data_IF_079444989534
#
_entry.id   IF_079444989534
#
_cell.length_a   1.000
_cell.length_b   1.000
_cell.length_c   1.000
_cell.angle_alpha   90.00
_cell.angle_beta   90.00
_cell.angle_gamma   90.00
#
_symmetry.space_group_name_H-M   'P 1'
#
loop_
_entity.id
_entity.type
_entity.pdbx_description
1 polymer ?
#
# COMPACT_ATOMS: atom_id res chain seq x y z
N UNK A 1 -97.20 6.94 -5.36
CA UNK A 1 -97.65 6.64 -3.55
C UNK A 1 -96.58 7.44 -3.27
N UNK A 2 -96.49 8.49 -2.28
CA UNK A 2 -96.54 9.55 -1.05
C UNK A 2 -95.13 8.66 -0.56
N UNK A 3 -94.11 9.39 -0.23
CA UNK A 3 -94.12 10.83 1.23
C UNK A 3 -92.98 11.45 0.92
N UNK A 4 -92.82 12.49 0.89
CA UNK A 4 -92.52 13.84 2.27
C UNK A 4 -90.97 13.80 2.34
N UNK A 5 -90.27 14.84 2.32
CA UNK A 5 -89.12 15.45 3.24
C UNK A 5 -89.45 16.07 4.24
N UNK A 6 -88.53 16.75 5.53
CA UNK A 6 -87.38 17.02 5.33
C UNK A 6 -86.76 16.99 6.61
N UNK A 7 -85.20 17.61 6.50
CA UNK A 7 -84.46 18.33 7.77
C UNK A 7 -82.83 17.75 8.09
N UNK A 8 -82.18 18.76 7.97
CA UNK A 8 -80.84 19.09 7.98
C UNK A 8 -80.70 18.85 9.67
N UNK A 9 -79.79 19.14 9.96
CA UNK A 9 -77.94 18.57 9.88
C UNK A 9 -77.33 17.99 11.11
N UNK A 10 -75.99 17.71 10.95
CA UNK A 10 -74.86 17.88 12.15
C UNK A 10 -73.63 17.30 11.71
N UNK A 11 -72.68 18.71 11.76
CA UNK A 11 -71.18 18.92 12.04
C UNK A 11 -70.92 17.27 12.61
N UNK A 12 -69.89 16.78 12.32
CA UNK A 12 -68.59 16.40 13.81
C UNK A 12 -67.52 16.12 12.46
N UNK A 13 -66.77 16.47 12.53
CA UNK A 13 -65.21 15.60 11.92
C UNK A 13 -64.55 14.81 12.70
N UNK A 14 -64.22 13.23 12.00
CA UNK A 14 -63.35 12.46 12.50
C UNK A 14 -62.14 12.42 11.30
N UNK A 15 -61.07 12.76 11.13
CA UNK A 15 -60.30 11.56 10.46
C UNK A 15 -60.31 10.68 10.08
N UNK A 16 -60.60 9.86 9.11
CA UNK A 16 -59.69 8.74 9.54
C UNK A 16 -58.32 8.27 8.54
N UNK A 17 -57.64 7.88 10.11
CA UNK A 17 -56.72 7.40 10.09
C UNK A 17 -56.62 6.56 9.11
N UNK A 18 -56.31 6.37 7.54
CA UNK A 18 -56.15 5.57 6.65
C UNK A 18 -54.48 4.85 7.21
N UNK A 19 -54.47 3.63 7.48
CA UNK A 19 -53.46 2.92 7.71
C UNK A 19 -53.37 2.23 5.88
N UNK A 20 -52.61 3.40 5.26
CA UNK A 20 -51.87 2.60 4.39
C UNK A 20 -50.12 2.51 3.99
N UNK A 21 -50.17 1.26 4.30
CA UNK A 21 -48.91 0.70 4.65
C UNK A 21 -48.10 0.84 3.62
N UNK A 22 -46.81 1.40 3.86
CA UNK A 22 -45.66 1.44 2.38
C UNK A 22 -44.62 1.39 3.61
N UNK A 23 -44.47 0.18 3.88
CA UNK A 23 -43.04 0.00 4.32
C UNK A 23 -41.91 -0.21 3.58
N UNK A 24 -41.62 1.10 3.16
CA UNK A 24 -40.01 1.52 2.50
C UNK A 24 -39.33 1.23 3.61
N UNK A 25 -38.15 0.32 3.54
CA UNK A 25 -37.06 0.45 4.86
C UNK A 25 -36.64 1.44 3.98
N UNK A 26 -36.23 2.76 4.42
CA UNK A 26 -35.54 3.71 3.92
C UNK A 26 -34.25 3.13 4.07
N UNK A 27 -33.40 2.58 3.27
CA UNK A 27 -32.39 2.20 2.63
C UNK A 27 -31.25 3.08 2.57
N UNK A 28 -31.11 4.00 3.39
CA UNK A 28 -30.30 5.13 3.55
C UNK A 28 -28.84 5.22 4.44
N UNK A 29 -28.37 3.62 3.91
CA UNK A 29 -26.97 2.86 4.46
C UNK A 29 -26.11 3.95 3.84
N UNK A 30 -25.36 4.45 4.20
CA UNK A 30 -24.68 5.44 2.93
C UNK A 30 -23.69 3.77 2.56
N UNK A 31 -23.17 4.19 0.95
CA UNK A 31 -22.75 3.02 0.79
C UNK A 31 -21.54 2.88 1.30
N UNK A 32 -21.49 1.59 2.02
CA UNK A 32 -20.06 1.19 2.83
C UNK A 32 -18.77 1.36 1.85
N UNK A 33 -18.35 2.45 2.26
CA UNK A 33 -17.37 3.08 1.19
C UNK A 33 -15.83 1.88 1.59
N UNK A 34 -15.55 0.88 0.79
CA UNK A 34 -14.74 0.31 0.55
C UNK A 34 -13.22 0.82 1.03
N UNK A 35 -13.03 0.46 2.30
CA UNK A 35 -11.94 0.23 3.10
C UNK A 35 -10.93 -0.45 2.95
N UNK A 36 -9.57 -0.37 2.46
CA UNK A 36 -8.47 -0.84 2.97
C UNK A 36 -8.08 -0.51 4.81
N UNK A 37 -7.56 -1.69 4.88
CA UNK A 37 -7.02 -1.94 6.50
C UNK A 37 -5.93 -2.90 5.97
N UNK A 38 -4.83 -3.08 7.35
CA UNK A 38 -4.00 -3.79 7.35
C UNK A 38 -3.59 -3.31 9.15
N UNK A 39 -3.67 -5.31 9.45
CA UNK A 39 -3.26 -5.32 10.71
C UNK A 39 -2.13 -3.97 11.35
N UNK A 40 -2.54 -3.21 12.51
CA UNK A 40 -1.07 -2.05 13.09
C UNK A 40 -0.24 -2.97 13.98
N UNK A 41 0.88 -3.02 13.72
CA UNK A 41 2.24 -3.27 14.25
C UNK A 41 2.51 -2.09 14.64
N UNK A 42 3.66 -2.53 16.41
CA UNK A 42 4.05 -1.33 16.59
C UNK A 42 5.28 -0.91 15.94
N UNK A 43 6.09 0.37 16.32
CA UNK A 43 7.31 0.65 15.67
C UNK A 43 8.12 -0.67 15.38
N UNK A 44 8.59 -0.68 14.65
CA UNK A 44 9.49 -2.04 14.26
C UNK A 44 9.85 -2.54 12.91
N UNK A 45 10.35 -3.14 12.32
CA UNK A 45 10.70 -4.07 11.26
C UNK A 45 10.02 -5.53 11.81
N UNK A 46 9.48 -5.93 10.54
CA UNK A 46 9.38 -7.71 10.83
C UNK A 46 9.06 -8.16 9.85
N UNK A 47 9.00 -9.38 9.81
CA UNK A 47 8.53 -10.16 8.73
C UNK A 47 7.43 -11.07 9.15
N UNK A 48 6.67 -11.10 8.51
CA UNK A 48 5.04 -11.00 8.26
C UNK A 48 4.62 -12.17 7.39
N UNK A 49 3.55 -12.67 7.78
CA UNK A 49 2.63 -13.55 7.09
C UNK A 49 1.44 -13.63 6.59
N UNK A 50 0.42 -13.54 5.45
CA UNK A 50 -1.07 -12.90 5.35
C UNK A 50 -1.48 -14.52 4.18
N UNK A 51 -2.46 -13.96 4.44
CA UNK A 51 -3.92 -15.01 3.45
C UNK A 51 -4.13 -16.10 4.40
N UNK A 52 -3.98 -17.43 3.16
CA UNK A 52 -4.04 -18.72 3.69
C UNK A 52 -3.14 -18.88 4.38
N UNK A 53 -3.84 -19.91 5.13
CA UNK A 53 -2.16 -20.64 6.12
C UNK A 53 -1.98 -22.10 5.75
N UNK A 54 -2.56 -22.67 5.02
CA UNK A 54 -1.75 -23.94 4.26
C UNK A 54 -0.90 -23.49 3.41
N UNK A 55 -1.06 -21.78 3.15
CA UNK A 55 -0.22 -21.70 1.88
C UNK A 55 0.36 -20.23 2.00
N UNK A 56 0.75 -19.68 2.75
CA UNK A 56 0.56 -18.24 3.32
C UNK A 56 1.95 -17.52 2.19
N UNK A 57 1.28 -16.30 2.08
CA UNK A 57 2.01 -15.19 1.93
C UNK A 57 3.17 -14.22 2.82
N UNK A 58 4.74 -14.61 2.15
CA UNK A 58 5.19 -13.91 3.34
C UNK A 58 6.02 -12.95 2.85
N UNK A 59 6.01 -11.88 3.75
CA UNK A 59 6.51 -10.01 3.40
C UNK A 59 7.29 -9.69 4.29
N UNK A 60 7.72 -8.58 4.26
CA UNK A 60 8.10 -7.44 5.19
C UNK A 60 7.74 -6.47 5.36
N UNK A 61 7.58 -5.84 6.67
CA UNK A 61 6.73 -5.17 7.66
C UNK A 61 7.52 -4.06 7.91
N UNK A 62 7.54 -3.17 7.84
CA UNK A 62 8.31 -1.48 8.25
C UNK A 62 7.14 -0.44 8.79
N UNK A 63 7.47 -0.70 10.38
CA UNK A 63 6.19 0.28 11.25
C UNK A 63 7.26 1.64 11.62
N UNK A 64 6.89 3.00 11.10
CA UNK A 64 7.39 3.93 11.50
C UNK A 64 7.19 4.44 13.24
N UNK A 65 7.44 5.38 13.59
CA UNK A 65 6.87 6.03 15.05
C UNK A 65 6.04 6.55 15.28
N UNK A 66 5.89 7.31 13.31
CA UNK A 66 5.10 8.48 13.36
C UNK A 66 4.07 8.51 12.42
N UNK A 67 3.94 6.93 12.60
CA UNK A 67 2.31 6.23 11.79
C UNK A 67 2.62 6.13 10.31
N UNK A 68 4.04 5.98 10.00
CA UNK A 68 3.97 5.72 8.62
C UNK A 68 3.71 3.93 8.79
N UNK A 69 3.57 3.16 7.52
CA UNK A 69 3.51 1.87 7.53
C UNK A 69 4.18 1.50 5.81
N UNK A 70 5.02 0.32 5.61
CA UNK A 70 5.05 -0.60 4.59
C UNK A 70 4.69 -1.90 4.79
N UNK A 71 4.57 -2.01 3.71
CA UNK A 71 4.08 -3.76 4.14
C UNK A 71 4.29 -4.12 2.58
N UNK A 72 5.67 -4.93 1.99
CA UNK A 72 5.56 -5.47 0.59
C UNK A 72 5.49 -7.48 1.01
N UNK A 73 4.35 -7.88 0.24
CA UNK A 73 4.33 -8.93 0.01
C UNK A 73 4.73 -9.72 -1.13
N UNK A 74 5.80 -10.72 -1.08
CA UNK A 74 6.87 -11.24 -1.74
C UNK A 74 5.98 -12.27 -2.65
N UNK A 75 5.84 -12.29 -4.01
CA UNK A 75 5.36 -13.32 -4.99
C UNK A 75 6.56 -14.35 -5.81
N UNK A 76 6.30 -14.31 -6.50
CA UNK A 76 7.21 -15.53 -7.64
C UNK A 76 9.21 -14.87 -6.82
N UNK A 77 9.94 -16.09 -7.07
CA UNK A 77 10.91 -15.22 -6.46
C UNK A 77 11.85 -14.36 -5.33
N UNK A 78 10.86 -14.33 -4.71
CA UNK A 78 10.99 -13.52 -3.33
C UNK A 78 10.96 -12.14 -3.92
N UNK A 79 10.15 -11.64 -4.88
CA UNK A 79 9.96 -10.42 -4.89
C UNK A 79 8.99 -10.16 -4.68
N UNK A 80 9.14 -8.38 -4.32
CA UNK A 80 7.70 -7.71 -3.78
C UNK A 80 6.74 -8.16 -5.10
N UNK A 81 5.65 -8.34 -4.77
CA UNK A 81 4.33 -8.34 -6.08
C UNK A 81 3.44 -7.09 -5.52
N UNK A 82 2.88 -7.00 -4.16
CA UNK A 82 2.11 -6.43 -3.93
C UNK A 82 2.84 -5.55 -2.48
N UNK A 83 2.10 -4.18 -2.47
CA UNK A 83 2.86 -3.36 -1.31
C UNK A 83 1.59 -2.73 -0.92
N UNK A 84 1.18 -2.66 0.18
CA UNK A 84 0.24 -2.02 1.14
C UNK A 84 1.26 -0.55 2.03
N UNK A 85 0.81 0.41 1.98
CA UNK A 85 1.50 1.37 2.27
C UNK A 85 0.51 1.99 2.96
N UNK A 86 1.15 3.40 3.82
CA UNK A 86 0.11 4.49 4.67
C UNK A 86 1.51 5.52 5.17
N UNK A 87 1.07 6.84 4.90
CA UNK A 87 1.91 7.52 4.93
C UNK A 87 1.24 7.96 6.87
N UNK A 88 2.09 8.97 7.16
CA UNK A 88 2.02 9.55 8.43
C UNK A 88 0.56 10.37 8.40
N UNK A 89 -0.08 9.98 9.38
CA UNK A 89 -1.39 10.40 9.79
C UNK A 89 -2.74 10.05 8.53
N UNK A 90 -1.92 9.06 7.59
CA UNK A 90 -2.52 8.75 6.10
C UNK A 90 -3.65 7.71 6.47
N UNK A 91 -4.48 7.59 5.66
CA UNK A 91 -4.93 6.29 5.14
C UNK A 91 -4.06 5.22 4.30
N UNK A 92 -4.46 3.59 4.66
CA UNK A 92 -3.75 2.61 3.97
C UNK A 92 -3.95 2.87 2.49
N UNK A 93 -3.04 2.48 1.57
CA UNK A 93 -3.08 2.83 -0.22
C UNK A 93 -2.18 1.50 -0.51
N UNK A 94 -2.96 0.27 -1.38
CA UNK A 94 -2.22 -0.67 -1.82
C UNK A 94 -1.83 -0.50 -3.48
N UNK A 95 -0.95 -1.38 -3.92
CA UNK A 95 -0.03 -1.32 -5.45
C UNK A 95 0.16 -2.51 -5.42
N UNK A 96 -0.14 -3.18 -6.16
CA UNK A 96 -1.97 -2.71 -7.48
C UNK A 96 -2.91 -2.62 -6.45
N UNK A 97 -4.17 -1.92 -6.89
CA UNK A 97 -5.67 -2.08 -6.66
C UNK A 97 -5.23 -1.23 -5.92
N UNK A 98 -5.29 0.30 -5.72
CA UNK A 98 -5.42 1.31 -4.87
C UNK A 98 -6.78 1.49 -4.05
N UNK A 99 -8.04 1.05 -5.18
CA UNK A 99 -9.37 1.36 -4.93
C UNK A 99 -9.68 -0.04 -4.37
N UNK A 100 -9.35 -0.85 -3.91
CA UNK A 100 -9.92 -2.39 -3.42
C UNK A 100 -9.96 -2.15 -2.03
N UNK A 101 -11.10 -2.62 -1.82
CA UNK A 101 -11.64 -2.83 -0.25
C UNK A 101 -10.96 -4.17 0.06
N UNK A 102 -10.26 -4.35 0.84
CA UNK A 102 -9.66 -5.34 1.62
C UNK A 102 -9.10 -4.84 2.91
N UNK A 103 -9.04 -6.12 3.72
CA UNK A 103 -8.83 -6.10 5.24
C UNK A 103 -7.59 -7.47 5.39
N UNK A 104 -6.35 -7.12 5.27
CA UNK A 104 -4.96 -7.85 5.26
C UNK A 104 -5.12 -7.81 6.92
N UNK A 105 -5.01 -9.29 7.36
CA UNK A 105 -4.86 -9.86 8.74
C UNK A 105 -3.38 -10.68 8.58
N UNK A 106 -2.67 -9.68 9.36
CA UNK A 106 -1.39 -11.35 9.91
C UNK A 106 -2.12 -12.26 10.22
N UNK A 107 -1.08 -13.18 9.80
CA UNK A 107 -1.28 -14.92 9.97
C UNK A 107 0.25 -15.35 11.48
N UNK A 108 1.42 -14.59 10.87
CA UNK A 108 2.25 -14.19 12.00
C UNK A 108 3.03 -12.68 11.86
N UNK A 109 3.87 -12.43 12.64
CA UNK A 109 4.90 -11.25 12.70
C UNK A 109 5.51 -11.47 13.80
N UNK A 110 6.99 -11.92 12.87
CA UNK A 110 8.11 -12.24 13.70
C UNK A 110 9.07 -10.52 13.67
N UNK A 111 9.33 -10.21 14.80
CA UNK A 111 9.88 -8.70 15.24
C UNK A 111 11.95 -9.70 14.31
N UNK A 112 12.41 -8.44 13.86
CA UNK A 112 13.92 -8.35 13.16
C UNK A 112 14.22 -7.26 13.51
N UNK A 113 15.79 -7.45 14.14
CA UNK A 113 16.76 -5.93 14.41
C UNK A 113 16.02 -4.93 13.59
N UNK A 114 15.83 -3.82 14.10
CA UNK A 114 15.47 -2.51 13.93
C UNK A 114 16.67 -1.73 13.91
N UNK A 115 17.24 -0.90 12.92
CA UNK A 115 17.94 0.57 12.98
C UNK A 115 17.24 1.61 12.30
N UNK A 116 17.73 2.56 12.32
CA UNK A 116 17.88 4.25 11.54
C UNK A 116 18.85 3.60 10.35
N UNK A 117 18.35 4.04 9.47
CA UNK A 117 19.22 3.84 8.18
C UNK A 117 19.34 5.65 7.25
N UNK A 118 20.81 5.96 7.62
CA UNK A 118 21.33 7.61 7.14
C UNK A 118 21.28 7.28 5.63
N UNK A 119 21.39 8.33 5.16
CA UNK A 119 20.94 8.09 3.30
C UNK A 119 23.07 7.71 3.01
N UNK A 120 24.13 8.43 3.86
CA UNK A 120 24.98 8.52 3.82
C UNK A 120 25.85 6.76 4.06
N UNK A 121 25.11 5.67 4.57
CA UNK A 121 25.37 4.44 4.50
C UNK A 121 25.11 3.46 3.53
N UNK A 122 24.69 4.15 2.66
CA UNK A 122 24.17 3.21 1.47
C UNK A 122 24.97 4.13 0.14
N UNK A 123 25.85 5.04 0.11
CA UNK A 123 26.72 5.41 -0.37
C UNK A 123 27.52 4.09 -1.30
N UNK A 124 27.54 4.60 -2.66
CA UNK A 124 28.37 3.74 -3.66
C UNK A 124 28.16 3.19 -4.91
N UNK A 125 28.74 2.44 -5.22
CA UNK A 125 28.20 1.81 -7.03
C UNK A 125 27.36 0.30 -6.72
N UNK A 126 26.60 0.39 -7.89
CA UNK A 126 25.73 -0.55 -7.59
C UNK A 126 24.81 -1.48 -8.86
N UNK A 127 25.04 -2.68 -8.45
CA UNK A 127 23.83 -3.15 -10.12
C UNK A 127 22.71 -3.71 -9.59
N UNK A 128 21.83 -3.93 -10.47
CA UNK A 128 20.53 -4.54 -10.50
C UNK A 128 20.27 -5.53 -11.54
N UNK A 129 19.79 -6.40 -11.68
CA UNK A 129 19.06 -7.27 -12.89
C UNK A 129 17.58 -6.79 -12.76
N UNK A 130 17.28 -6.42 -13.68
CA UNK A 130 15.68 -5.74 -14.42
C UNK A 130 15.23 -7.25 -14.93
N UNK A 131 13.63 -6.97 -14.82
CA UNK A 131 13.08 -8.23 -14.73
C UNK A 131 13.31 -8.98 -16.21
N UNK A 132 13.58 -8.02 -17.07
CA UNK A 132 13.92 -8.15 -18.43
C UNK A 132 15.35 -9.17 -18.79
N UNK A 133 15.87 -9.66 -17.51
CA UNK A 133 17.58 -9.87 -17.56
C UNK A 133 18.51 -8.66 -17.80
N UNK A 134 18.35 -7.61 -18.29
CA UNK A 134 18.88 -6.96 -18.23
C UNK A 134 19.76 -6.63 -16.72
N UNK A 135 20.94 -5.69 -16.82
CA UNK A 135 21.29 -5.08 -15.45
C UNK A 135 21.26 -3.54 -16.23
N UNK A 136 21.25 -3.08 -14.79
CA UNK A 136 21.10 -1.22 -14.70
C UNK A 136 22.26 -1.37 -13.74
N UNK A 137 23.37 -0.15 -13.95
CA UNK A 137 24.05 0.32 -13.15
C UNK A 137 23.92 1.54 -12.59
N UNK A 138 24.22 2.05 -11.64
CA UNK A 138 24.19 3.43 -10.98
C UNK A 138 24.59 3.68 -9.32
N UNK A 139 24.91 4.79 -9.45
CA UNK A 139 25.30 5.32 -7.92
C UNK A 139 24.48 5.97 -7.14
N UNK A 140 24.64 5.78 -5.32
CA UNK A 140 24.38 6.50 -4.75
C UNK A 140 25.33 7.29 -3.70
N UNK A 141 25.09 7.74 -4.10
CA UNK A 141 25.84 9.37 -3.41
C UNK A 141 25.46 9.60 -2.22
N UNK A 142 26.58 10.29 -0.99
CA UNK A 142 26.41 10.32 0.47
C UNK A 142 25.34 11.52 0.65
N UNK A 143 25.06 12.26 0.06
CA UNK A 143 23.15 13.04 0.35
C UNK A 143 22.31 12.20 -0.45
N UNK A 144 22.32 10.88 -0.46
CA UNK A 144 21.03 10.24 -1.16
C UNK A 144 20.91 10.33 -2.32
N UNK A 145 21.65 11.28 -3.30
CA UNK A 145 21.18 11.19 -4.93
C UNK A 145 21.62 10.12 -5.65
N UNK A 146 21.15 9.45 -6.44
CA UNK A 146 20.64 8.03 -7.19
C UNK A 146 21.06 8.91 -8.39
N UNK A 147 22.00 8.35 -9.16
CA UNK A 147 22.90 8.58 -10.63
C UNK A 147 23.04 7.45 -11.57
N UNK A 148 22.52 7.96 -12.75
CA UNK A 148 22.30 6.32 -13.45
C UNK A 148 24.03 5.95 -13.86
N UNK A 149 24.71 5.21 -14.01
CA UNK A 149 25.33 4.11 -14.88
C UNK A 149 25.50 4.19 -16.43
N UNK A 150 26.86 3.77 -16.74
CA UNK A 150 26.92 3.31 -18.28
C UNK A 150 25.94 2.48 -19.01
N UNK A 151 24.72 1.66 -18.35
CA UNK A 151 24.17 0.73 -18.46
C UNK A 151 22.81 1.63 -19.98
N UNK A 152 22.63 0.32 -20.81
CA UNK A 152 20.88 0.86 -21.59
C UNK A 152 20.36 1.35 -20.77
N UNK A 153 19.54 0.25 -19.92
CA UNK A 153 18.22 0.86 -18.73
C UNK A 153 19.12 1.95 -17.42
N UNK A 154 18.42 3.73 -17.36
CA UNK A 154 19.07 4.28 -16.83
C UNK A 154 18.14 4.84 -15.19
N UNK A 155 18.59 4.67 -14.53
CA UNK A 155 18.38 4.26 -12.87
C UNK A 155 18.67 5.38 -12.31
N UNK A 156 17.71 6.85 -12.02
CA UNK A 156 18.44 7.75 -11.37
C UNK A 156 17.06 8.24 -10.12
N UNK A 157 16.89 9.26 -9.27
CA UNK A 157 16.47 9.11 -8.07
C UNK A 157 16.72 10.24 -6.83
N UNK A 158 16.41 9.68 -5.64
CA UNK A 158 16.93 10.33 -4.37
C UNK A 158 16.39 9.42 -3.46
N UNK A 159 17.19 8.92 -2.12
CA UNK A 159 17.00 8.33 -1.42
C UNK A 159 17.37 9.13 -0.30
N UNK A 160 16.31 9.50 1.08
CA UNK A 160 16.27 10.09 2.14
C UNK A 160 15.71 9.51 3.79
N UNK A 161 15.96 9.96 4.11
CA UNK A 161 15.86 9.10 5.85
C UNK A 161 14.71 9.32 5.86
N UNK A 162 14.13 7.98 6.93
CA UNK A 162 12.36 8.08 6.77
C UNK A 162 12.18 7.57 8.30
N UNK A 163 11.16 7.10 8.94
CA UNK A 163 10.81 7.10 10.52
C UNK A 163 10.52 5.67 10.54
N UNK A 164 10.69 4.98 9.61
CA UNK A 164 10.54 3.57 9.78
C UNK A 164 11.84 2.68 9.49
N UNK A 165 12.17 2.09 10.50
CA UNK A 165 13.40 1.12 10.64
C UNK A 165 14.09 0.63 9.51
N UNK A 166 14.94 -0.10 9.06
CA UNK A 166 15.46 -0.76 8.39
C UNK A 166 15.48 -0.03 6.57
N UNK A 167 14.81 1.43 6.63
CA UNK A 167 14.57 1.62 5.82
C UNK A 167 14.62 3.19 4.75
N UNK A 168 15.19 3.57 3.89
CA UNK A 168 15.14 5.26 3.49
C UNK A 168 13.70 5.34 2.49
N UNK A 169 12.84 6.45 2.56
CA UNK A 169 12.44 6.54 1.52
C UNK A 169 13.03 6.77 0.22
N UNK A 170 12.48 6.34 -1.33
CA UNK A 170 12.71 6.67 -2.22
C UNK A 170 11.74 7.13 -3.04
N UNK A 171 12.29 7.77 -4.21
CA UNK A 171 12.21 8.15 -5.38
C UNK A 171 12.83 7.97 -6.25
N UNK A 172 12.47 7.11 -7.30
CA UNK A 172 13.20 6.44 -8.63
C UNK A 172 12.21 7.06 -9.79
N UNK A 173 13.14 7.33 -11.08
CA UNK A 173 12.68 7.49 -12.24
C UNK A 173 14.01 6.60 -12.91
N UNK A 174 12.72 6.22 -13.82
CA UNK A 174 13.96 4.97 -15.06
C UNK A 174 13.50 5.64 -16.17
N UNK A 175 14.39 5.17 -17.13
CA UNK A 175 14.40 5.18 -18.70
C UNK A 175 15.48 4.36 -19.41
N UNK A 176 14.53 3.93 -20.48
CA UNK A 176 14.63 2.66 -21.54
C UNK A 176 14.87 1.45 -20.47
N UNK A 177 13.87 1.55 -19.28
CA UNK A 177 14.33 0.22 -18.58
C UNK A 177 13.10 -1.02 -18.92
N UNK A 178 12.36 -0.91 -19.75
CA UNK A 178 11.20 -1.99 -20.13
C UNK A 178 10.20 -1.89 -19.39
N UNK A 179 9.98 -3.14 -18.66
CA UNK A 179 8.70 -2.66 -17.79
C UNK A 179 8.82 -2.28 -16.12
N UNK A 180 10.53 -1.61 -15.85
CA UNK A 180 10.14 -0.67 -14.92
C UNK A 180 9.15 0.25 -14.79
N UNK A 181 8.22 0.96 -13.96
CA UNK A 181 7.82 2.31 -14.11
C UNK A 181 9.02 3.33 -14.29
N UNK A 182 8.34 4.54 -15.48
CA UNK A 182 9.40 5.58 -15.60
C UNK A 182 9.45 6.37 -14.21
N UNK A 183 8.31 6.23 -13.62
CA UNK A 183 8.18 7.02 -11.88
C UNK A 183 7.89 5.81 -10.89
N UNK A 184 8.35 6.09 -9.91
CA UNK A 184 7.77 5.16 -8.25
C UNK A 184 8.35 5.57 -7.38
N UNK A 185 7.64 5.43 -6.58
CA UNK A 185 7.56 6.22 -4.99
C UNK A 185 7.62 4.74 -4.11
N UNK A 186 8.46 4.77 -2.93
CA UNK A 186 8.58 3.72 -2.28
C UNK A 186 9.49 3.38 -1.38
N UNK A 187 10.44 2.36 -0.65
CA UNK A 187 11.34 2.76 -0.07
C UNK A 187 12.77 1.84 -0.32
N UNK A 188 13.83 2.40 -0.16
CA UNK A 188 15.36 1.45 -0.10
C UNK A 188 15.35 1.01 1.13
N UNK A 189 15.56 -0.56 1.07
CA UNK A 189 15.12 -1.71 2.73
C UNK A 189 16.44 -2.64 2.24
N UNK A 190 16.78 -2.54 3.83
CA UNK A 190 18.20 -2.78 3.91
C UNK A 190 17.56 -4.25 4.83
N UNK A 191 17.53 -5.36 4.54
CA UNK A 191 17.05 -6.30 4.60
C UNK A 191 18.64 -7.71 4.75
N UNK A 192 18.92 -8.07 6.02
CA UNK A 192 20.04 -9.28 5.80
C UNK A 192 19.76 -10.52 5.18
N UNK A 193 18.67 -11.37 5.25
CA UNK A 193 18.17 -12.15 4.48
C UNK A 193 18.01 -12.09 3.06
N UNK A 194 18.74 -11.05 2.25
CA UNK A 194 18.51 -11.06 0.84
C UNK A 194 20.37 -10.52 0.29
N UNK A 195 21.55 -11.02 1.32
CA UNK A 195 22.65 -11.29 1.17
C UNK A 195 22.60 -12.18 0.05
N UNK A 196 23.08 -11.36 -0.88
CA UNK A 196 24.84 -10.61 -1.21
C UNK A 196 24.10 -9.34 -1.59
N UNK A 197 22.30 -9.04 -1.72
CA UNK A 197 22.13 -7.89 -2.46
C UNK A 197 21.94 -6.63 -1.13
N UNK A 198 22.94 -5.66 -1.11
CA UNK A 198 23.09 -4.79 -0.24
C UNK A 198 22.05 -3.91 0.42
N UNK A 199 21.00 -3.77 -0.44
CA UNK A 199 19.77 -3.46 -0.48
C UNK A 199 18.70 -4.10 -1.50
N UNK A 200 17.07 -3.22 -1.93
CA UNK A 200 16.01 -3.62 -2.26
C UNK A 200 15.68 -1.97 -2.23
N UNK A 201 15.30 -1.70 -3.54
CA UNK A 201 14.35 -0.65 -3.89
C UNK A 201 13.15 -1.16 -4.64
N UNK A 202 11.94 -1.28 -3.42
CA UNK A 202 10.73 -1.75 -3.45
C UNK A 202 10.06 -0.45 -3.63
N UNK A 203 8.99 -0.26 -4.94
CA UNK A 203 8.67 0.98 -5.29
C UNK A 203 7.39 0.84 -6.14
N UNK A 204 6.60 1.87 -6.03
CA UNK A 204 5.29 1.39 -6.90
C UNK A 204 4.85 2.40 -7.84
N UNK A 205 4.02 2.70 -8.79
CA UNK A 205 3.25 4.07 -9.57
C UNK A 205 1.97 3.72 -9.48
N UNK A 206 1.29 3.09 -8.24
CA UNK A 206 0.30 2.93 -7.86
C UNK A 206 -0.36 1.14 -8.69
N UNK A 207 0.10 1.55 -10.18
CA UNK A 207 -0.44 0.20 -11.03
C UNK A 207 0.63 -0.95 -10.71
N UNK A 208 1.90 -0.56 -10.96
CA UNK A 208 3.07 -1.52 -10.67
C UNK A 208 3.89 -1.12 -9.61
N UNK A 209 4.18 -2.59 -9.60
CA UNK A 209 5.48 -2.75 -8.32
C UNK A 209 6.76 -3.11 -8.90
N UNK A 210 7.83 -2.57 -8.49
CA UNK A 210 9.24 -2.74 -8.74
C UNK A 210 9.92 -3.26 -7.54
N UNK A 211 10.86 -4.10 -7.35
CA UNK A 211 11.26 -4.60 -6.41
C UNK A 211 13.29 -5.19 -6.90
N UNK A 212 13.53 -4.30 -7.01
CA UNK A 212 14.80 -4.48 -7.45
C UNK A 212 15.83 -4.81 -6.39
N UNK A 213 16.58 -5.96 -6.45
CA UNK A 213 17.97 -5.99 -5.11
C UNK A 213 19.21 -5.55 -6.12
N UNK A 214 19.80 -4.99 -5.26
CA UNK A 214 20.99 -4.13 -5.56
C UNK A 214 22.79 -4.80 -5.43
N UNK A 215 23.25 -5.22 -5.74
CA UNK A 215 24.44 -5.60 -5.41
C UNK A 215 25.76 -4.61 -5.11
N UNK A 216 26.70 -4.63 -4.42
CA UNK A 216 27.39 -3.84 -4.82
C UNK A 216 28.00 -3.91 -5.53
N UNK A 217 28.66 -2.89 -6.64
CA UNK A 217 30.13 -3.43 -7.93
C UNK A 217 31.09 -3.84 -6.74
#
# INVERSE_FOLDING_TARGET
MKRLIPLFPLMAALALAGCGGNDAPDNTTPPATASLSVTDLEPGAYVVSVGDADSPTVGKYYAGADGSRYLALAGAEDKATIIYRRDKGGSWVAAPGADAAASVRLLRQDPVPAASVEPGSVAGSYTVVLPSGASASFTVTADGKIAPGASGCQLSGTVAAHAMPNTLSLKLAASACGMVPASATGVLAIDTDYQPAAFRLIADDGGRVVDLWAYRD
#
